data_IF_333419311657
#
_entry.id   IF_333419311657
#
_cell.length_a   1.000
_cell.length_b   1.000
_cell.length_c   1.000
_cell.angle_alpha   90.00
_cell.angle_beta   90.00
_cell.angle_gamma   90.00
#
_symmetry.space_group_name_H-M   'P 1'
#
loop_
_entity.id
_entity.type
_entity.pdbx_description
1 polymer ?
#
# COMPACT_ATOMS: atom_id res chain seq x y z
N UNK A 1 -61.07 26.28 27.48
CA UNK A 1 -61.72 25.35 26.19
C UNK A 1 -61.10 25.89 24.86
N UNK A 2 -60.24 25.10 24.59
CA UNK A 2 -59.73 24.63 22.99
C UNK A 2 -58.82 24.98 22.86
N UNK A 3 -58.06 23.43 22.92
CA UNK A 3 -56.34 23.42 22.14
C UNK A 3 -56.00 23.21 21.10
N UNK A 4 -55.96 23.45 19.91
CA UNK A 4 -55.53 23.28 18.23
C UNK A 4 -54.52 22.91 18.31
N UNK A 5 -54.10 21.78 18.35
CA UNK A 5 -52.83 20.95 17.57
C UNK A 5 -52.68 20.93 16.05
N UNK A 6 -51.79 21.51 15.71
CA UNK A 6 -51.54 21.94 13.78
C UNK A 6 -50.89 20.99 13.54
N UNK A 7 -51.44 19.08 13.53
CA UNK A 7 -50.76 18.44 12.73
C UNK A 7 -49.88 19.04 11.57
N UNK A 8 -49.14 19.17 11.23
CA UNK A 8 -48.36 19.38 10.13
C UNK A 8 -48.13 18.10 9.86
N UNK A 9 -48.74 17.20 8.74
CA UNK A 9 -49.00 16.13 8.02
C UNK A 9 -48.05 16.14 7.22
N UNK A 10 -46.24 15.45 6.61
CA UNK A 10 -45.60 15.36 6.19
C UNK A 10 -45.87 15.44 4.54
N UNK A 11 -46.04 16.37 3.85
CA UNK A 11 -46.56 16.14 2.62
C UNK A 11 -46.11 15.11 1.57
N UNK A 12 -46.77 14.19 1.09
CA UNK A 12 -46.63 13.24 0.49
C UNK A 12 -45.04 13.44 -0.33
N UNK A 13 -45.35 14.31 -1.38
CA UNK A 13 -44.04 14.69 -2.03
C UNK A 13 -43.02 14.88 -1.68
N UNK A 14 -42.67 15.14 -0.01
CA UNK A 14 -41.48 14.81 0.61
C UNK A 14 -41.14 13.99 0.81
N UNK A 15 -41.68 13.13 1.37
CA UNK A 15 -41.79 11.14 1.47
C UNK A 15 -41.34 10.83 0.34
N UNK A 16 -41.71 10.81 -0.90
CA UNK A 16 -40.83 10.70 -2.24
C UNK A 16 -39.90 10.61 -2.46
N UNK A 17 -39.13 12.36 -2.21
CA UNK A 17 -38.04 12.78 -2.34
C UNK A 17 -37.03 11.87 -1.43
N UNK A 18 -37.35 11.96 -0.24
CA UNK A 18 -36.58 11.65 1.10
C UNK A 18 -36.34 10.12 0.55
N UNK A 19 -37.13 9.04 0.04
CA UNK A 19 -37.25 7.63 -0.48
C UNK A 19 -35.71 7.79 -1.47
N UNK A 20 -36.05 8.19 -2.88
CA UNK A 20 -35.18 8.40 -3.68
C UNK A 20 -34.01 9.09 -3.44
N UNK A 21 -33.63 9.86 -2.50
CA UNK A 21 -32.34 9.83 -1.99
C UNK A 21 -31.55 8.73 -1.31
N UNK A 22 -32.58 8.19 -0.25
CA UNK A 22 -31.92 6.89 0.55
C UNK A 22 -31.83 6.06 -0.17
N UNK A 23 -32.77 5.56 -0.88
CA UNK A 23 -32.30 4.75 -2.42
C UNK A 23 -31.20 4.80 -2.82
N UNK A 24 -30.39 6.30 -3.61
CA UNK A 24 -29.35 6.29 -4.19
C UNK A 24 -28.25 5.86 -3.04
N UNK A 25 -28.32 6.44 -1.90
CA UNK A 25 -27.50 5.76 -1.10
C UNK A 25 -27.45 4.52 -1.03
N UNK A 26 -27.99 3.67 -0.76
CA UNK A 26 -27.99 2.48 -0.83
C UNK A 26 -27.32 1.57 -2.39
N UNK A 27 -28.19 2.15 -3.28
CA UNK A 27 -27.04 1.65 -4.43
C UNK A 27 -25.46 2.04 -4.79
N UNK A 28 -25.00 3.06 -4.07
CA UNK A 28 -23.72 3.34 -4.26
C UNK A 28 -22.71 2.69 -3.12
N UNK A 29 -23.12 2.52 -1.74
CA UNK A 29 -22.72 1.32 -0.83
C UNK A 29 -22.31 0.11 -1.32
N UNK A 30 -23.34 -0.48 -1.70
CA UNK A 30 -24.08 -1.78 -2.56
C UNK A 30 -23.00 -2.42 -3.36
N UNK A 31 -22.54 -0.93 -4.29
CA UNK A 31 -21.47 -0.65 -5.59
C UNK A 31 -20.19 -0.83 -5.47
N UNK A 32 -19.72 -0.12 -3.75
CA UNK A 32 -18.27 -0.23 -3.42
C UNK A 32 -17.72 -1.35 -2.84
N UNK A 33 -18.64 -2.11 -1.75
CA UNK A 33 -18.77 -3.69 -1.42
C UNK A 33 -18.43 -4.58 -2.66
N UNK A 34 -19.60 -4.57 -3.45
CA UNK A 34 -19.57 -5.73 -4.21
C UNK A 34 -18.04 -5.86 -5.00
N UNK A 35 -17.35 -4.68 -5.46
CA UNK A 35 -16.13 -4.74 -6.11
C UNK A 35 -14.96 -5.04 -5.10
N UNK A 36 -15.03 -5.21 -4.25
CA UNK A 36 -14.36 -5.68 -3.08
C UNK A 36 -14.10 -6.93 -2.77
N UNK A 37 -15.07 -8.18 -3.07
CA UNK A 37 -15.23 -9.40 -2.90
C UNK A 37 -14.56 -9.95 -3.97
N UNK A 38 -14.83 -8.95 -5.07
CA UNK A 38 -13.84 -10.10 -6.57
C UNK A 38 -12.49 -10.28 -6.38
N UNK A 39 -11.71 -9.12 -5.58
CA UNK A 39 -10.01 -9.75 -5.34
C UNK A 39 -9.91 -11.26 -4.63
N UNK A 40 -10.51 -11.53 -4.25
CA UNK A 40 -10.02 -12.79 -2.89
C UNK A 40 -10.40 -13.91 -3.08
N UNK A 41 -11.08 -14.05 -4.59
CA UNK A 41 -11.51 -16.24 -4.99
C UNK A 41 -10.53 -16.50 -5.96
N UNK A 42 -9.31 -16.84 -5.48
CA UNK A 42 -8.67 -17.53 -6.89
C UNK A 42 -7.42 -18.14 -5.76
N UNK A 43 -7.60 -18.50 -4.65
CA UNK A 43 -6.81 -19.46 -4.28
C UNK A 43 -6.95 -21.43 -4.47
N UNK A 44 -7.09 -21.90 -5.35
CA UNK A 44 -7.10 -23.10 -5.56
C UNK A 44 -6.57 -24.09 -4.80
N UNK A 45 -7.54 -24.88 -3.89
CA UNK A 45 -7.03 -26.04 -3.04
C UNK A 45 -6.74 -27.38 -4.19
N UNK A 46 -5.96 -27.92 -4.09
CA UNK A 46 -5.61 -29.75 -3.77
C UNK A 46 -5.41 -29.99 -5.20
N UNK A 47 -4.02 -30.74 -5.47
CA UNK A 47 -3.99 -32.14 -4.88
C UNK A 47 -2.14 -32.56 -4.67
N UNK A 48 -1.99 -34.05 -3.79
CA UNK A 48 -1.27 -34.30 -2.47
C UNK A 48 -0.84 -34.99 -3.67
N UNK A 49 0.74 -35.31 -3.81
CA UNK A 49 1.04 -37.06 -3.13
C UNK A 49 3.22 -36.63 -2.69
N UNK A 50 3.04 -37.32 -1.51
CA UNK A 50 3.93 -37.92 -0.96
C UNK A 50 5.62 -37.35 -1.34
N UNK A 51 6.33 -38.04 -0.09
CA UNK A 51 6.50 -38.87 0.50
C UNK A 51 7.57 -38.55 1.48
N UNK A 52 7.10 -39.13 3.11
CA UNK A 52 7.77 -39.27 3.79
C UNK A 52 9.23 -39.49 3.98
N UNK A 53 10.49 -39.00 4.26
CA UNK A 53 11.61 -39.48 4.91
C UNK A 53 12.18 -38.74 6.06
N UNK A 54 12.13 -39.49 7.35
CA UNK A 54 12.71 -38.68 8.63
C UNK A 54 13.98 -39.47 8.60
N UNK A 55 15.16 -38.41 8.54
CA UNK A 55 16.14 -38.71 9.53
C UNK A 55 16.96 -37.18 9.70
N UNK A 56 16.93 -37.01 10.86
CA UNK A 56 17.78 -36.14 11.83
C UNK A 56 19.33 -35.77 11.35
N UNK A 57 19.76 -34.47 11.46
CA UNK A 57 20.73 -33.96 12.18
C UNK A 57 20.85 -32.54 11.71
N UNK A 58 20.46 -31.68 12.17
CA UNK A 58 21.66 -30.92 13.25
C UNK A 58 22.13 -29.97 12.76
N UNK A 59 21.56 -28.83 14.01
CA UNK A 59 21.55 -27.17 13.84
C UNK A 59 22.14 -26.39 12.46
N UNK A 60 21.43 -25.63 11.93
CA UNK A 60 21.27 -24.13 11.97
C UNK A 60 19.95 -23.69 11.86
N UNK A 61 19.03 -23.64 12.81
CA UNK A 61 18.01 -22.65 13.17
C UNK A 61 19.27 -21.43 14.33
N UNK A 62 19.67 -20.88 14.02
CA UNK A 62 19.45 -19.84 13.88
C UNK A 62 20.35 -18.05 13.36
N UNK A 63 20.23 -18.42 11.93
CA UNK A 63 21.02 -17.62 10.94
C UNK A 63 20.10 -17.69 9.59
N UNK A 64 18.75 -17.46 9.35
CA UNK A 64 18.00 -17.94 8.58
C UNK A 64 17.18 -16.22 8.76
N UNK A 65 16.85 -16.17 10.70
CA UNK A 65 15.76 -15.26 11.08
C UNK A 65 16.71 -13.87 11.30
N UNK A 66 17.58 -13.57 10.61
CA UNK A 66 18.57 -12.37 11.35
C UNK A 66 19.02 -11.78 10.04
N UNK A 67 18.52 -12.46 8.63
CA UNK A 67 18.65 -11.98 6.95
C UNK A 67 17.46 -11.03 6.60
N UNK A 68 15.99 -11.52 7.45
CA UNK A 68 14.90 -10.96 7.00
C UNK A 68 14.85 -9.83 7.60
N UNK A 69 14.99 -9.21 8.22
CA UNK A 69 14.97 -7.82 8.62
C UNK A 69 15.93 -6.82 8.25
N UNK A 70 17.06 -7.64 7.55
CA UNK A 70 18.38 -6.44 6.80
C UNK A 70 17.86 -5.83 5.42
N UNK A 71 16.87 -6.75 4.95
CA UNK A 71 16.32 -6.51 3.71
C UNK A 71 14.66 -5.78 3.65
N UNK A 72 14.42 -5.26 2.78
CA UNK A 72 12.86 -4.98 2.19
C UNK A 72 13.08 -5.27 0.76
N UNK A 73 12.14 -6.78 0.79
CA UNK A 73 12.23 -7.55 -0.41
C UNK A 73 10.43 -7.12 -1.10
N UNK A 74 10.64 -6.14 -2.37
CA UNK A 74 9.30 -6.93 -3.30
C UNK A 74 9.10 -7.95 -3.89
N UNK A 75 8.73 -8.93 -3.18
CA UNK A 75 8.78 -10.61 -3.89
C UNK A 75 8.09 -10.64 -5.35
N UNK A 76 6.68 -10.23 -5.42
CA UNK A 76 6.23 -9.79 -6.94
C UNK A 76 6.77 -8.88 -7.64
N UNK A 77 8.16 -8.33 -7.69
CA UNK A 77 8.24 -7.47 -8.29
C UNK A 77 10.05 -7.99 -8.40
N UNK A 78 10.67 -9.20 -7.37
CA UNK A 78 12.20 -9.41 -7.55
C UNK A 78 13.03 -8.37 -7.27
N UNK A 79 12.65 -7.43 -6.39
CA UNK A 79 13.26 -6.55 -6.15
C UNK A 79 13.79 -6.95 -4.44
N UNK A 80 14.95 -6.14 -4.15
CA UNK A 80 15.41 -6.73 -2.84
C UNK A 80 16.38 -4.89 -2.48
N UNK A 81 16.20 -4.70 -1.42
CA UNK A 81 16.96 -3.51 -1.09
C UNK A 81 17.37 -3.52 0.43
N UNK A 82 18.46 -3.16 0.75
CA UNK A 82 19.09 -3.24 2.48
C UNK A 82 18.55 -1.85 3.19
N UNK A 83 18.33 -2.47 4.09
CA UNK A 83 17.30 -1.82 5.23
C UNK A 83 18.65 -1.01 6.10
N UNK A 84 18.13 0.73 6.32
CA UNK A 84 19.34 1.18 7.35
C UNK A 84 18.89 0.55 8.79
N UNK A 85 20.32 0.03 9.48
CA UNK A 85 20.50 -0.47 10.49
C UNK A 85 19.21 -0.08 11.72
N UNK A 86 18.64 0.78 12.10
CA UNK A 86 17.82 1.77 12.56
C UNK A 86 16.20 1.74 12.18
N UNK A 87 16.36 1.08 11.13
CA UNK A 87 15.10 0.69 10.36
C UNK A 87 14.68 -1.05 10.31
N UNK A 88 16.00 -1.80 10.18
CA UNK A 88 15.30 -2.96 10.27
C UNK A 88 14.37 -3.40 11.25
N UNK A 89 13.70 -4.56 10.22
CA UNK A 89 11.98 -5.44 10.90
C UNK A 89 11.15 -3.99 11.45
N UNK A 90 11.40 -2.99 10.69
CA UNK A 90 10.46 -1.49 11.10
C UNK A 90 10.05 -1.04 9.49
N UNK A 91 10.33 -1.62 8.49
CA UNK A 91 10.00 -1.13 7.18
C UNK A 91 8.89 -2.47 6.34
N UNK A 92 7.96 -1.94 5.84
CA UNK A 92 7.16 -3.12 5.25
C UNK A 92 6.51 -2.12 3.64
N UNK A 93 5.75 -2.78 2.79
CA UNK A 93 5.02 -2.42 2.06
C UNK A 93 3.72 -2.64 1.60
N UNK A 94 3.19 -2.36 0.66
CA UNK A 94 1.70 -2.94 0.52
C UNK A 94 1.16 -2.22 -1.12
N UNK A 95 1.25 -3.49 -1.81
CA UNK A 95 0.71 -3.18 -3.47
C UNK A 95 -0.58 -2.39 -3.72
N UNK A 96 -0.68 -1.45 -4.50
CA UNK A 96 -1.54 -1.20 -5.21
C UNK A 96 -1.33 -0.64 -6.58
N UNK A 97 -2.62 -0.27 -7.29
CA UNK A 97 -3.09 -0.11 -8.36
C UNK A 97 -3.70 1.44 -8.21
N UNK A 98 -2.83 2.15 -9.60
CA UNK A 98 -3.95 3.18 -10.03
C UNK A 98 -5.18 3.44 -11.04
N UNK A 99 -6.23 3.58 -11.13
CA UNK A 99 -7.01 3.50 -11.82
C UNK A 99 -6.25 3.70 -13.03
N UNK A 100 -6.77 3.09 -14.33
CA UNK A 100 -6.51 2.73 -15.57
C UNK A 100 -6.16 4.73 -16.24
N UNK A 101 -5.39 4.76 -16.91
CA UNK A 101 -5.41 6.18 -18.07
C UNK A 101 -6.20 6.59 -18.96
N UNK A 102 -6.28 7.20 -19.34
CA UNK A 102 -7.19 7.92 -20.55
C UNK A 102 -6.96 6.58 -21.86
N UNK A 103 -5.62 5.96 -22.04
CA UNK A 103 -5.21 5.04 -22.52
C UNK A 103 -5.55 3.81 -22.50
N UNK A 104 -5.97 3.39 -20.78
CA UNK A 104 -6.45 2.30 -20.34
C UNK A 104 -5.45 1.47 -20.03
N UNK A 105 -4.24 2.13 -19.70
CA UNK A 105 -3.04 1.71 -18.60
C UNK A 105 -3.03 1.90 -17.10
N UNK A 106 -2.76 0.74 -16.15
CA UNK A 106 -2.85 0.61 -15.05
C UNK A 106 -1.46 1.09 -14.38
N UNK A 107 -1.25 1.59 -13.51
CA UNK A 107 0.06 1.65 -13.15
C UNK A 107 -0.10 1.23 -12.10
N UNK A 108 0.94 -0.19 -11.56
CA UNK A 108 1.23 -0.85 -9.87
C UNK A 108 2.35 -0.13 -9.10
N UNK A 109 2.11 0.02 -7.70
CA UNK A 109 2.89 0.73 -6.91
C UNK A 109 2.51 -0.20 -5.74
N UNK A 110 4.10 0.18 -5.21
CA UNK A 110 4.53 -0.53 -4.24
C UNK A 110 4.76 0.86 -3.06
N UNK A 111 3.49 1.20 -2.24
CA UNK A 111 3.59 1.84 -1.22
C UNK A 111 4.69 1.16 -0.07
N UNK A 112 5.78 2.57 0.69
CA UNK A 112 6.73 1.97 1.53
C UNK A 112 5.78 2.56 2.94
N UNK A 113 6.21 1.78 3.92
CA UNK A 113 5.81 2.21 4.75
C UNK A 113 6.47 1.88 6.23
N UNK A 114 7.06 2.33 7.23
CA UNK A 114 7.77 2.80 8.08
C UNK A 114 7.13 2.78 9.33
N UNK A 115 7.40 1.64 10.64
CA UNK A 115 6.37 1.46 11.71
C UNK A 115 6.67 2.72 12.30
N UNK A 116 5.48 2.96 13.17
CA UNK A 116 5.06 4.12 14.02
C UNK A 116 6.44 4.48 15.18
N UNK A 117 6.92 3.31 15.57
CA UNK A 117 7.89 3.35 17.01
C UNK A 117 9.07 3.22 16.35
N UNK A 118 9.87 3.20 15.61
CA UNK A 118 10.91 3.76 14.82
C UNK A 118 10.90 5.29 14.76
N UNK A 119 10.07 6.32 14.27
CA UNK A 119 9.83 7.34 14.62
C UNK A 119 9.69 8.24 15.81
N UNK A 120 11.08 9.30 16.53
CA UNK A 120 10.73 9.85 17.25
C UNK A 120 9.57 11.38 17.32
N UNK A 121 8.97 10.46 18.12
CA UNK A 121 8.04 12.08 18.04
C UNK A 121 6.48 11.96 16.25
N UNK A 122 5.75 11.76 16.46
CA UNK A 122 5.28 11.50 15.23
C UNK A 122 3.50 12.47 15.21
N UNK A 123 3.24 13.09 14.77
CA UNK A 123 1.84 13.75 14.06
C UNK A 123 1.37 13.43 12.92
N UNK A 124 2.01 12.23 11.57
CA UNK A 124 1.55 12.12 10.85
C UNK A 124 0.38 10.92 10.90
N UNK A 125 -0.69 11.29 10.40
CA UNK A 125 -1.28 10.25 9.73
C UNK A 125 -0.83 8.85 9.90
N UNK A 126 -1.37 7.91 10.15
CA UNK A 126 -0.89 6.15 10.38
C UNK A 126 -1.69 5.57 9.67
N UNK A 127 -1.10 4.45 9.22
CA UNK A 127 -2.26 3.87 8.42
C UNK A 127 -1.71 2.03 9.29
N UNK A 128 -2.68 0.99 9.55
CA UNK A 128 -2.62 -0.50 9.70
C UNK A 128 -2.41 -0.99 8.53
N UNK A 129 -0.73 -1.98 9.13
CA UNK A 129 0.10 -2.90 8.39
C UNK A 129 0.31 -3.51 9.24
N UNK A 130 0.67 -4.69 8.41
CA UNK A 130 1.10 -5.97 9.46
C UNK A 130 2.57 -5.72 10.56
N UNK A 131 3.14 -3.97 10.18
CA UNK A 131 3.98 -3.45 11.87
C UNK A 131 2.92 -3.11 12.14
N UNK A 132 1.64 -3.25 12.76
CA UNK A 132 1.04 -2.51 13.29
C UNK A 132 0.66 -0.82 12.57
N UNK A 133 0.85 0.45 13.42
CA UNK A 133 0.40 1.22 13.22
C UNK A 133 1.88 2.02 12.38
N UNK A 134 1.54 2.39 11.15
CA UNK A 134 2.71 2.95 10.30
C UNK A 134 2.48 4.28 9.23
N UNK A 135 3.58 4.79 8.99
CA UNK A 135 3.63 6.21 7.94
C UNK A 135 3.89 5.30 6.59
N UNK A 136 3.33 6.34 5.36
CA UNK A 136 3.78 5.94 4.58
C UNK A 136 4.76 7.00 4.05
N UNK A 137 5.89 6.30 3.30
CA UNK A 137 7.20 7.45 2.93
C UNK A 137 7.33 7.30 2.10
N UNK A 138 6.76 7.33 1.04
CA UNK A 138 7.04 6.78 -0.46
C UNK A 138 6.38 6.04 -1.74
N UNK A 139 6.49 6.11 -2.49
CA UNK A 139 5.93 4.90 -3.40
C UNK A 139 6.60 4.44 -4.49
N UNK A 140 7.19 3.46 -4.62
CA UNK A 140 7.63 2.95 -5.79
C UNK A 140 6.42 2.44 -6.84
N UNK A 141 6.88 2.76 -7.88
CA UNK A 141 5.84 2.44 -9.59
C UNK A 141 6.36 2.26 -10.19
N UNK A 142 5.63 0.69 -11.02
CA UNK A 142 6.04 0.11 -11.93
C UNK A 142 4.77 0.39 -13.08
N UNK A 143 5.51 0.71 -14.34
CA UNK A 143 4.55 0.55 -15.34
C UNK A 143 5.21 -0.77 -16.19
N UNK A 144 4.20 -1.05 -16.64
CA UNK A 144 4.21 -2.50 -17.62
C UNK A 144 4.83 -2.50 -18.76
N UNK A 145 5.18 -1.26 -19.31
CA UNK A 145 5.79 -1.35 -20.94
C UNK A 145 6.59 0.32 -21.14
N UNK A 146 7.99 -0.17 -21.83
CA UNK A 146 8.89 0.73 -22.14
C UNK A 146 8.76 1.52 -23.34
N UNK A 147 7.61 1.04 -23.85
CA UNK A 147 7.42 1.77 -25.23
C UNK A 147 6.27 3.26 -24.84
N UNK A 148 6.30 3.60 -23.75
CA UNK A 148 5.36 5.02 -23.33
C UNK A 148 6.04 5.74 -22.76
N UNK A 149 5.63 7.16 -23.03
CA UNK A 149 6.82 8.23 -21.89
C UNK A 149 5.49 7.99 -20.81
N UNK A 150 6.41 8.19 -19.79
CA UNK A 150 5.59 8.48 -18.58
C UNK A 150 5.40 9.29 -18.04
N UNK A 151 3.70 9.75 -18.67
CA UNK A 151 3.12 10.66 -18.58
C UNK A 151 2.13 10.33 -17.14
N UNK A 152 2.73 11.33 -15.84
CA UNK A 152 1.94 11.24 -14.25
C UNK A 152 2.04 13.07 -14.29
N UNK A 153 0.62 12.78 -13.84
CA UNK A 153 0.94 14.76 -12.55
C UNK A 153 1.49 14.96 -11.59
N UNK A 154 2.20 14.15 -11.56
CA UNK A 154 3.70 14.36 -10.45
C UNK A 154 4.71 14.30 -10.80
N UNK A 155 5.54 15.10 -10.66
CA UNK A 155 7.20 14.95 -10.40
C UNK A 155 7.85 14.00 -9.97
N UNK A 156 8.40 13.30 -10.93
CA UNK A 156 8.96 12.12 -9.98
C UNK A 156 10.74 12.60 -10.35
N UNK A 157 11.24 12.08 -9.14
CA UNK A 157 12.88 12.29 -9.18
C UNK A 157 13.13 11.06 -10.25
N UNK A 158 13.49 11.67 -10.89
CA UNK A 158 14.04 10.35 -12.35
C UNK A 158 15.17 9.23 -11.82
N UNK A 159 14.62 8.26 -11.04
CA UNK A 159 15.84 6.64 -11.41
C UNK A 159 14.74 6.28 -12.12
N UNK A 160 14.77 6.41 -13.73
CA UNK A 160 14.20 5.42 -14.21
C UNK A 160 14.78 4.13 -14.50
N UNK A 161 14.71 2.70 -14.10
CA UNK A 161 15.63 2.07 -14.10
C UNK A 161 14.27 1.25 -15.30
N UNK A 162 15.70 0.77 -16.32
CA UNK A 162 14.43 0.15 -17.53
C UNK A 162 15.12 -1.25 -17.47
N UNK A 163 14.42 -2.19 -17.94
CA UNK A 163 14.71 -3.45 -18.25
C UNK A 163 13.83 -3.74 -19.21
N UNK A 164 13.98 -5.10 -20.03
CA UNK A 164 13.58 -5.47 -21.51
C UNK A 164 12.32 -5.08 -21.40
N UNK A 165 11.19 -4.69 -20.49
CA UNK A 165 9.93 -4.83 -20.60
C UNK A 165 9.11 -4.13 -19.68
N UNK A 166 9.67 -3.28 -18.70
CA UNK A 166 9.27 -2.69 -17.58
C UNK A 166 10.28 -1.17 -17.79
N UNK A 167 9.78 -0.12 -17.54
CA UNK A 167 10.14 1.26 -16.98
C UNK A 167 9.88 1.39 -15.06
N UNK A 168 10.93 1.36 -13.99
CA UNK A 168 10.43 1.40 -12.93
C UNK A 168 10.82 3.19 -12.62
N UNK A 169 9.71 3.52 -11.93
CA UNK A 169 9.97 4.89 -11.47
C UNK A 169 10.02 4.97 -9.94
N UNK A 170 10.79 5.78 -9.49
CA UNK A 170 10.81 6.14 -8.33
C UNK A 170 10.64 7.18 -7.21
N UNK A 171 9.69 7.38 -6.43
CA UNK A 171 8.56 8.26 -6.10
C UNK A 171 8.62 8.36 -4.50
N UNK A 172 9.58 9.23 -3.88
CA UNK A 172 9.55 9.74 -2.63
C UNK A 172 9.24 10.88 -2.14
N UNK A 173 8.08 10.91 -0.79
CA UNK A 173 8.09 12.30 -0.69
C UNK A 173 8.33 11.79 0.83
N UNK A 174 8.79 13.00 1.65
CA UNK A 174 9.00 13.13 3.04
C UNK A 174 7.98 13.66 3.83
N UNK A 175 6.86 13.08 4.22
CA UNK A 175 5.97 13.42 4.66
C UNK A 175 6.25 15.24 5.63
N UNK A 176 5.61 15.88 5.64
CA UNK A 176 6.09 17.02 6.13
C UNK A 176 5.43 17.52 7.53
N UNK A 177 5.13 16.09 7.77
CA UNK A 177 4.46 16.31 9.88
C UNK A 177 5.55 15.05 10.21
N UNK A 178 6.46 14.68 9.83
CA UNK A 178 7.70 13.74 10.30
C UNK A 178 8.38 15.07 11.53
N UNK A 179 8.24 16.14 11.27
CA UNK A 179 8.45 16.95 12.27
C UNK A 179 10.13 16.96 12.13
N UNK A 180 10.73 18.16 12.28
CA UNK A 180 11.81 19.29 12.34
C UNK A 180 12.99 18.57 13.30
N UNK A 181 12.70 17.60 13.90
CA UNK A 181 13.79 16.77 14.82
C UNK A 181 14.43 15.89 13.37
N UNK A 182 16.06 16.47 13.13
CA UNK A 182 16.98 15.76 12.41
C UNK A 182 16.80 14.37 12.13
N UNK A 183 16.42 13.50 12.90
CA UNK A 183 16.90 12.12 13.61
C UNK A 183 15.56 11.63 12.39
N UNK A 184 14.15 12.26 12.80
CA UNK A 184 12.69 11.31 11.46
C UNK A 184 13.59 11.78 9.97
N UNK A 185 13.44 12.13 9.93
CA UNK A 185 14.11 13.22 8.40
C UNK A 185 15.32 12.43 7.87
N UNK A 186 16.57 12.26 8.44
CA UNK A 186 17.30 11.32 8.21
C UNK A 186 17.31 10.10 7.86
N UNK A 187 16.43 9.20 8.86
CA UNK A 187 16.01 8.19 8.77
C UNK A 187 15.37 7.44 7.36
N UNK A 188 14.08 8.53 6.85
CA UNK A 188 13.61 8.27 5.66
C UNK A 188 14.59 8.58 4.25
N UNK A 189 15.09 9.38 4.67
CA UNK A 189 16.22 10.23 3.51
C UNK A 189 17.68 8.94 3.19
N UNK A 190 17.81 8.08 4.42
CA UNK A 190 18.90 7.04 4.81
C UNK A 190 17.56 5.94 3.46
N UNK A 191 16.75 5.57 4.20
CA UNK A 191 15.43 4.59 3.14
C UNK A 191 15.72 4.87 2.15
N UNK A 192 15.08 6.20 1.30
CA UNK A 192 15.63 6.77 0.17
C UNK A 192 16.36 6.52 -0.52
N UNK A 193 17.43 7.16 -0.10
CA UNK A 193 19.26 6.22 -0.52
C UNK A 193 19.13 5.19 -0.24
N UNK A 194 18.95 3.96 0.11
CA UNK A 194 19.06 2.66 0.21
C UNK A 194 18.35 1.96 -0.95
N UNK A 195 16.96 2.63 -1.20
CA UNK A 195 15.76 2.01 -2.26
C UNK A 195 16.17 2.80 -3.49
N UNK A 196 17.11 3.44 -3.55
CA UNK A 196 17.82 4.10 -4.98
C UNK A 196 18.77 2.99 -5.33
N UNK A 197 19.42 2.39 -4.35
CA UNK A 197 20.53 1.28 -5.08
C UNK A 197 19.86 -0.04 -5.16
N UNK A 198 18.42 -0.23 -5.18
CA UNK A 198 17.78 -1.43 -6.23
C UNK A 198 18.48 -2.47 -6.23
N UNK A 199 18.90 -3.66 -6.02
CA UNK A 199 19.55 -4.73 -7.00
C UNK A 199 18.67 -6.13 -7.28
N UNK A 200 18.68 -6.12 -8.75
CA UNK A 200 17.40 -7.31 -9.17
C UNK A 200 18.37 -8.45 -9.08
N UNK A 201 18.18 -9.51 -8.51
CA UNK A 201 18.45 -11.10 -8.23
C UNK A 201 18.50 -11.26 -9.78
#
# INVERSE_FOLDING_TARGET
MGNVSKDHGFSKTTAIGVALVLAAIIAVTWFFLNKYDQSQNNVSTNDVNQTENTQSQENNENVEEAEEDKYLVIKEWGVKTEVPEDLRGKVTYALGETPADSDGHVTYFASIFVSRDALSELVCATETTDLGESVSTGSQYIRGSNNEPFSSRWNYKENILQDENYSYHLSYFTPDCLGGGEGNTQKIENLQKALEKLVWN
#
